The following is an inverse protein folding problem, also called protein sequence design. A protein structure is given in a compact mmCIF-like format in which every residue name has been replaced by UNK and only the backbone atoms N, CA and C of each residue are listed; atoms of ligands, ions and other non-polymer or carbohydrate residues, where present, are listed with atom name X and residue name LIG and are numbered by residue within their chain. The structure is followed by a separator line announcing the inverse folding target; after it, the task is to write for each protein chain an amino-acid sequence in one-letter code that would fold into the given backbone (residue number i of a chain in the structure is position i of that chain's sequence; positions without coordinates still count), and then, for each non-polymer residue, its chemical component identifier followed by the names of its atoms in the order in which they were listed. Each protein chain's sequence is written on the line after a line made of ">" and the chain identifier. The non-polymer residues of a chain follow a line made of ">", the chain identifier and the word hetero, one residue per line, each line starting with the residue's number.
data_IF_580560481111
#
_entry.id   IF_580560481111
#
_cell.length_a   1.000
_cell.length_b   1.000
_cell.length_c   1.000
_cell.angle_alpha   90.00
_cell.angle_beta   90.00
_cell.angle_gamma   90.00
#
_symmetry.space_group_name_H-M   'P 1'
#
loop_
_entity.id
_entity.type
_entity.pdbx_description
1 polymer ?
#
# COMPACT_ATOMS: atom_id res chain seq x y z
N UNK A 1 -26.26 -15.41 -23.57
CA UNK A 1 -24.76 -15.71 -24.10
C UNK A 1 -24.39 -15.36 -22.96
N UNK A 2 -23.72 -15.10 -21.56
CA UNK A 2 -22.96 -14.39 -20.34
C UNK A 2 -21.40 -13.67 -21.66
N UNK A 3 -21.34 -12.48 -21.61
CA UNK A 3 -20.20 -11.68 -21.97
C UNK A 3 -19.16 -12.44 -21.40
N UNK A 4 -18.09 -12.82 -22.26
CA UNK A 4 -16.79 -13.49 -20.93
C UNK A 4 -16.84 -12.19 -20.80
N UNK A 5 -16.50 -11.33 -19.27
CA UNK A 5 -15.34 -10.86 -18.93
C UNK A 5 -14.22 -10.60 -19.65
N UNK A 6 -13.71 -9.51 -20.62
CA UNK A 6 -12.34 -9.48 -20.77
C UNK A 6 -11.59 -9.76 -19.55
N UNK A 7 -10.24 -10.29 -19.23
CA UNK A 7 -9.43 -10.63 -18.91
C UNK A 7 -8.84 -9.65 -18.47
N UNK A 8 -8.73 -8.65 -17.69
CA UNK A 8 -7.81 -7.23 -17.90
C UNK A 8 -6.74 -7.31 -16.07
N UNK A 9 -5.91 -6.88 -16.38
CA UNK A 9 -5.13 -6.53 -15.92
C UNK A 9 -5.21 -5.51 -15.01
N UNK A 10 -5.49 -5.15 -14.38
CA UNK A 10 -5.75 -3.01 -13.60
C UNK A 10 -5.17 -2.72 -12.11
N UNK A 11 -5.16 -1.09 -12.39
CA UNK A 11 -4.73 -1.17 -10.70
C UNK A 11 -6.11 0.24 -10.88
N UNK A 12 -6.26 -0.02 -8.92
CA UNK A 12 -7.46 1.10 -8.72
C UNK A 12 -6.66 1.49 -7.61
N UNK A 13 -7.27 2.99 -7.20
CA UNK A 13 -7.14 3.19 -5.91
C UNK A 13 -8.28 3.41 -4.90
N UNK A 14 -8.41 3.31 -4.01
CA UNK A 14 -9.64 3.55 -3.30
C UNK A 14 -9.14 4.63 -1.83
N UNK A 15 -9.48 5.66 -1.78
CA UNK A 15 -9.64 6.24 -0.95
C UNK A 15 -10.97 6.43 0.35
N UNK A 16 -10.30 6.00 1.74
CA UNK A 16 -10.58 5.49 2.80
C UNK A 16 -10.91 6.70 3.99
N UNK A 17 -10.04 7.85 3.80
CA UNK A 17 -10.19 8.90 4.72
C UNK A 17 -9.22 9.54 4.22
N UNK A 18 -9.08 10.96 4.92
CA UNK A 18 -7.98 11.94 5.05
C UNK A 18 -7.49 12.39 6.35
N UNK A 19 -6.01 12.92 6.43
CA UNK A 19 -5.54 13.31 7.95
C UNK A 19 -4.70 14.12 7.39
N UNK A 20 -3.78 14.71 8.41
CA UNK A 20 -2.52 15.82 8.16
C UNK A 20 -1.25 14.71 8.50
N UNK A 21 -0.11 15.12 8.71
CA UNK A 21 0.85 14.64 9.36
C UNK A 21 2.07 15.86 9.26
N UNK A 22 2.74 16.31 10.14
CA UNK A 22 3.86 17.12 10.68
C UNK A 22 5.38 16.87 9.84
N UNK A 23 5.72 17.77 9.09
CA UNK A 23 6.69 17.98 8.52
C UNK A 23 7.86 17.15 8.98
N UNK A 24 8.27 17.30 9.67
CA UNK A 24 9.23 16.32 10.11
C UNK A 24 9.14 14.77 10.43
N UNK A 25 7.77 14.42 10.21
CA UNK A 25 7.50 13.13 9.99
C UNK A 25 7.29 12.75 8.26
N UNK A 26 6.83 14.11 7.47
CA UNK A 26 6.84 13.52 6.25
C UNK A 26 8.36 13.71 5.41
N UNK A 27 9.34 14.31 5.66
CA UNK A 27 10.87 15.06 5.43
C UNK A 27 11.70 14.75 6.64
N UNK A 28 12.75 14.19 5.98
CA UNK A 28 13.57 13.80 7.03
C UNK A 28 14.69 15.45 7.30
N UNK A 29 14.41 16.24 8.47
CA UNK A 29 14.72 17.44 8.59
C UNK A 29 13.43 18.29 8.17
N UNK A 30 12.68 18.07 7.99
CA UNK A 30 11.30 18.79 7.84
C UNK A 30 11.00 19.74 8.80
N UNK A 31 10.37 20.89 8.45
CA UNK A 31 9.82 21.98 10.13
C UNK A 31 8.74 21.14 10.28
N UNK A 32 8.49 20.61 11.81
CA UNK A 32 7.39 19.98 12.52
C UNK A 32 6.52 21.06 12.57
N UNK A 33 5.95 22.24 12.53
CA UNK A 33 5.15 23.55 12.68
C UNK A 33 4.76 23.16 10.86
N UNK A 34 5.25 22.85 9.79
CA UNK A 34 4.47 22.53 8.71
C UNK A 34 3.36 21.12 8.63
N UNK A 35 2.70 21.31 8.44
CA UNK A 35 1.63 20.46 8.79
C UNK A 35 1.22 20.15 7.25
N UNK A 36 0.86 19.05 6.97
CA UNK A 36 0.94 18.27 5.55
C UNK A 36 -0.14 17.88 5.60
N UNK A 37 -1.59 18.13 4.64
CA UNK A 37 -2.55 17.08 4.06
C UNK A 37 -1.98 15.40 3.87
N UNK A 38 -2.56 14.63 4.14
CA UNK A 38 -2.25 13.40 3.71
C UNK A 38 -3.91 12.72 3.08
N UNK A 39 -3.70 11.72 2.24
CA UNK A 39 -5.02 10.76 1.98
C UNK A 39 -4.56 9.54 2.69
N UNK A 40 -5.96 8.33 3.09
CA UNK A 40 -5.63 7.26 3.37
C UNK A 40 -6.20 6.49 2.14
N UNK A 41 -4.88 5.47 1.38
CA UNK A 41 -5.69 4.97 0.67
C UNK A 41 -5.40 3.47 0.70
N UNK A 42 -6.04 2.88 -0.34
CA UNK A 42 -5.79 1.30 -0.20
C UNK A 42 -5.60 1.76 -2.27
N UNK A 43 -5.08 0.60 -2.57
CA UNK A 43 -4.51 0.29 -4.15
C UNK A 43 -5.26 -1.35 -4.11
N UNK A 44 -5.96 -1.96 -5.44
CA UNK A 44 -6.34 -2.64 -5.50
C UNK A 44 -5.48 -3.14 -6.98
N UNK A 45 -5.25 -4.41 -7.28
CA UNK A 45 -4.99 -5.07 -8.59
C UNK A 45 -6.09 -6.15 -8.30
N UNK A 46 -6.49 -5.98 -9.77
CA UNK A 46 -6.81 -7.19 -10.44
C UNK A 46 -6.44 -7.74 -11.62
N UNK A 47 -6.46 -9.11 -11.42
CA UNK A 47 -5.59 -9.86 -12.74
C UNK A 47 -6.62 -11.42 -12.35
N UNK A 48 -6.16 -12.03 -13.65
CA UNK A 48 -6.49 -13.53 -13.68
C UNK A 48 -6.88 -14.36 -13.04
N UNK A 49 -8.23 -14.09 -12.31
CA UNK A 49 -8.60 -14.94 -10.62
C UNK A 49 -8.39 -14.44 -9.50
N UNK A 50 -6.82 -13.15 -9.78
CA UNK A 50 -6.82 -12.51 -8.11
C UNK A 50 -7.06 -11.36 -8.08
N UNK A 51 -7.82 -10.84 -6.99
CA UNK A 51 -8.38 -9.39 -6.19
C UNK A 51 -6.99 -9.26 -5.18
N UNK A 52 -5.58 -8.56 -5.40
CA UNK A 52 -5.11 -8.19 -4.89
C UNK A 52 -5.20 -6.84 -3.93
N UNK A 53 -5.02 -6.59 -2.86
CA UNK A 53 -5.10 -5.75 -2.17
C UNK A 53 -3.74 -5.56 -1.48
N UNK A 54 -3.22 -3.97 -2.09
CA UNK A 54 -1.82 -3.42 -1.25
C UNK A 54 -2.44 -2.63 -0.06
N UNK A 55 -1.73 -3.59 1.22
CA UNK A 55 -2.48 -2.84 2.65
C UNK A 55 -3.78 -2.97 2.75
N UNK A 56 -4.54 -3.23 4.16
CA UNK A 56 -5.66 -3.28 4.54
C UNK A 56 -6.37 -2.59 5.08
N UNK A 57 -5.53 -1.38 5.42
CA UNK A 57 -6.03 0.07 5.79
C UNK A 57 -6.55 -0.13 7.27
N UNK A 58 -7.16 0.25 8.14
CA UNK A 58 -7.63 0.31 9.96
C UNK A 58 -9.09 0.89 9.68
N UNK A 59 -9.47 0.98 11.07
CA UNK A 59 -11.06 1.11 11.30
C UNK A 59 -10.62 2.37 11.94
N UNK A 60 -9.36 2.06 12.80
CA UNK A 60 -9.53 4.01 13.69
C UNK A 60 -8.05 4.37 13.67
N UNK A 61 -7.59 5.41 13.88
CA UNK A 61 -6.61 6.07 13.93
C UNK A 61 -6.06 7.16 15.26
N UNK A 62 -6.19 6.42 16.08
CA UNK A 62 -6.16 6.94 17.42
C UNK A 62 -5.09 8.36 17.43
N UNK A 63 -5.27 9.26 17.53
CA UNK A 63 -4.58 10.93 18.04
C UNK A 63 -4.45 11.47 16.59
N UNK A 64 -5.14 11.08 15.60
CA UNK A 64 -5.40 11.83 14.58
C UNK A 64 -6.52 12.30 14.16
N UNK A 65 -7.08 13.51 13.85
CA UNK A 65 -8.20 14.34 13.33
C UNK A 65 -8.63 13.73 12.08
N UNK A 66 -9.60 12.93 11.72
CA UNK A 66 -10.36 11.93 10.29
C UNK A 66 -10.78 13.17 10.09
N UNK A 67 -11.46 13.11 8.44
CA UNK A 67 -11.88 13.59 7.62
C UNK A 67 -12.69 12.64 6.31
N UNK A 68 -13.57 12.33 5.73
CA UNK A 68 -14.46 11.57 5.00
C UNK A 68 -13.67 10.14 5.42
N UNK A 69 -13.81 9.60 6.49
CA UNK A 69 -13.15 8.45 7.00
C UNK A 69 -14.21 7.48 7.15
N UNK A 70 -14.00 6.25 6.55
CA UNK A 70 -14.78 5.02 6.73
C UNK A 70 -14.02 3.81 6.48
N UNK A 71 -14.74 2.71 6.90
CA UNK A 71 -13.73 1.42 7.02
C UNK A 71 -13.22 0.87 5.92
N UNK A 72 -12.14 0.32 5.29
CA UNK A 72 -11.59 -0.25 4.17
C UNK A 72 -12.86 -0.98 3.46
N UNK A 73 -13.16 -1.77 4.75
CA UNK A 73 -14.66 -2.91 4.14
C UNK A 73 -15.48 -1.90 3.15
N UNK A 74 -16.02 -1.01 3.84
CA UNK A 74 -17.18 -0.03 3.22
C UNK A 74 -16.23 0.77 1.98
N UNK A 75 -15.17 1.79 1.98
CA UNK A 75 -14.82 2.28 1.03
C UNK A 75 -15.02 0.91 -0.52
N UNK A 76 -14.15 -0.19 0.09
CA UNK A 76 -14.11 -1.13 -0.91
C UNK A 76 -15.24 -1.16 -1.33
N UNK A 77 -16.79 -1.89 -0.92
CA UNK A 77 -17.77 -1.53 -1.15
C UNK A 77 -18.79 -0.64 -1.53
N UNK A 78 -18.44 0.20 -1.72
CA UNK A 78 -18.86 1.78 -1.97
C UNK A 78 -18.22 1.64 -3.61
N UNK A 79 -17.29 1.20 -3.86
CA UNK A 79 -16.15 0.93 -5.02
C UNK A 79 -16.89 -0.05 -6.08
N UNK A 80 -17.87 -0.77 -5.35
CA UNK A 80 -18.44 -1.88 -6.13
C UNK A 80 -17.58 -3.57 -5.88
N UNK A 81 -16.71 -3.32 -4.88
CA UNK A 81 -15.82 -4.30 -4.51
C UNK A 81 -16.38 -4.90 -3.10
N UNK A 82 -16.80 -6.50 -3.02
CA UNK A 82 -17.10 -7.21 -1.88
C UNK A 82 -16.08 -7.34 -0.89
N UNK A 83 -15.45 -7.42 0.07
CA UNK A 83 -14.60 -7.27 0.66
C UNK A 83 -13.77 -8.88 0.76
N UNK A 84 -15.17 -9.96 0.69
CA UNK A 84 -14.69 -11.28 0.83
C UNK A 84 -14.49 -11.79 -0.54
N UNK A 85 -14.55 -10.97 -1.66
CA UNK A 85 -14.00 -11.39 -3.09
C UNK A 85 -12.04 -10.85 -3.04
N UNK A 86 -11.39 -10.48 -2.06
CA UNK A 86 -9.97 -10.10 -1.97
C UNK A 86 -9.26 -11.66 -1.77
N UNK A 87 -8.80 -11.69 -2.90
CA UNK A 87 -7.90 -13.07 -2.71
C UNK A 87 -6.45 -13.08 -1.76
N UNK A 88 -5.41 -11.41 -1.42
CA UNK A 88 -4.22 -11.56 -1.40
C UNK A 88 -4.21 -10.43 -0.79
N UNK A 89 -3.83 -9.99 0.13
CA UNK A 89 -3.47 -8.96 0.79
C UNK A 89 -2.11 -8.84 1.19
N UNK A 90 -1.03 -8.17 0.20
CA UNK A 90 0.07 -7.88 0.53
C UNK A 90 0.31 -6.52 1.57
N UNK A 91 1.18 -6.49 2.79
CA UNK A 91 1.19 -6.03 3.85
C UNK A 91 2.74 -5.23 3.58
N UNK A 92 2.85 -3.90 2.92
CA UNK A 92 3.85 -3.47 2.59
C UNK A 92 4.42 -3.25 4.22
N UNK A 93 3.94 -3.13 5.15
CA UNK A 93 4.55 -2.96 6.75
C UNK A 93 3.72 -2.86 7.69
N UNK A 94 4.48 -2.76 9.23
CA UNK A 94 2.91 -3.47 10.19
C UNK A 94 2.54 -2.46 10.76
N UNK A 95 2.29 -1.18 10.60
CA UNK A 95 1.49 -0.35 11.25
C UNK A 95 0.42 -0.03 11.33
N UNK A 96 -0.29 0.05 12.31
CA UNK A 96 -1.97 -0.52 12.42
C UNK A 96 -2.59 0.53 10.77
N UNK A 97 -2.34 1.42 10.24
CA UNK A 97 -3.02 1.73 8.78
C UNK A 97 -3.26 0.84 8.07
N UNK A 98 -2.08 0.16 8.38
CA UNK A 98 -1.40 -0.97 6.79
C UNK A 98 -2.20 -1.87 7.17
N UNK A 99 -2.36 -2.52 8.55
CA UNK A 99 -2.62 -3.86 8.89
C UNK A 99 -4.14 -4.37 9.58
N UNK A 100 -4.22 -2.94 10.44
CA UNK A 100 -5.48 -3.54 11.11
C UNK A 100 -6.50 -4.20 10.76
N UNK A 101 -6.90 -3.72 9.42
CA UNK A 101 -8.11 -4.06 8.61
C UNK A 101 -8.14 -4.97 7.96
N UNK A 102 -7.05 -6.27 8.08
CA UNK A 102 -6.93 -7.60 7.69
C UNK A 102 -7.93 -8.26 7.99
N UNK A 103 -8.88 -7.79 9.34
CA UNK A 103 -10.31 -8.78 9.74
C UNK A 103 -11.16 -8.76 8.77
N UNK A 104 -11.05 -7.90 7.57
CA UNK A 104 -12.37 -7.37 6.70
C UNK A 104 -12.36 -8.06 5.91
N UNK A 105 -11.22 -9.26 5.27
CA UNK A 105 -10.82 -9.87 4.44
C UNK A 105 -10.48 -11.21 4.78
N UNK A 106 -11.20 -11.82 5.49
CA UNK A 106 -11.25 -13.49 5.55
C UNK A 106 -11.14 -14.39 4.70
N UNK A 107 -11.03 -14.14 3.56
CA UNK A 107 -10.54 -15.47 2.59
C UNK A 107 -8.79 -14.90 2.08
N UNK A 108 -8.73 -13.96 2.29
CA UNK A 108 -7.52 -13.86 1.53
C UNK A 108 -6.23 -14.40 2.75
N UNK A 109 -5.13 -14.75 1.10
CA UNK A 109 -4.20 -14.85 1.97
C UNK A 109 -3.11 -13.85 2.14
N UNK A 110 -2.75 -13.44 3.38
CA UNK A 110 -1.90 -12.35 3.57
C UNK A 110 -0.20 -12.55 3.37
N UNK A 111 0.09 -11.77 2.67
CA UNK A 111 1.46 -11.91 2.54
C UNK A 111 2.66 -10.92 2.99
N UNK A 112 3.70 -11.42 3.87
CA UNK A 112 3.89 -10.35 4.87
C UNK A 112 5.44 -10.49 5.55
N UNK A 113 6.37 -9.87 5.28
CA UNK A 113 7.46 -9.57 5.49
C UNK A 113 7.96 -10.53 6.96
N UNK A 114 8.83 -11.36 7.23
CA UNK A 114 9.01 -11.95 8.69
C UNK A 114 9.55 -11.13 9.53
N UNK A 115 9.82 -10.13 9.92
CA UNK A 115 10.08 -9.35 10.66
C UNK A 115 8.96 -8.19 11.50
N UNK A 116 7.87 -7.87 10.43
CA UNK A 116 6.29 -7.41 10.54
C UNK A 116 5.50 -8.50 10.89
N UNK A 117 5.52 -9.79 10.62
CA UNK A 117 4.72 -10.96 11.03
C UNK A 117 4.94 -10.81 12.32
N UNK A 118 6.36 -11.29 13.00
CA UNK A 118 6.40 -11.27 14.11
C UNK A 118 6.32 -10.31 15.18
N UNK A 119 6.54 -9.11 14.40
CA UNK A 119 5.78 -8.14 15.80
C UNK A 119 3.78 -8.13 15.90
N UNK A 120 3.69 -8.44 14.63
CA UNK A 120 2.23 -8.58 14.69
C UNK A 120 1.46 -10.04 14.47
N UNK A 121 1.67 -11.08 14.69
CA UNK A 121 1.39 -11.61 14.52
C UNK A 121 -0.04 -12.25 15.69
N UNK A 122 0.38 -11.34 16.75
CA UNK A 122 -0.49 -11.97 18.02
C UNK A 122 -1.84 -11.38 17.42
N UNK A 123 -1.72 -10.09 17.01
CA UNK A 123 -2.88 -9.12 16.49
C UNK A 123 -3.49 -9.71 14.95
N UNK A 124 -3.19 -10.84 14.32
CA UNK A 124 -3.55 -11.36 13.00
C UNK A 124 -5.02 -11.70 13.63
N UNK A 125 -6.49 -11.93 12.70
CA UNK A 125 -7.15 -13.02 13.04
C UNK A 125 -7.19 -14.44 13.22
N UNK A 126 -7.79 -14.88 14.36
CA UNK A 126 -7.33 -16.51 14.72
C UNK A 126 -7.68 -16.98 13.19
N UNK A 127 -6.82 -18.30 12.50
CA UNK A 127 -6.65 -18.65 11.25
C UNK A 127 -6.89 -17.66 10.36
N UNK A 128 -6.28 -17.09 10.12
CA UNK A 128 -5.21 -16.22 8.87
C UNK A 128 -4.61 -17.07 8.19
N UNK A 129 -4.72 -16.79 6.43
CA UNK A 129 -3.89 -17.78 5.81
C UNK A 129 -2.56 -16.54 5.71
N UNK A 130 -2.04 -16.91 6.15
CA UNK A 130 -0.30 -15.92 5.99
C UNK A 130 0.51 -16.75 5.56
N UNK A 131 1.37 -16.30 4.49
CA UNK A 131 2.31 -16.27 3.41
C UNK A 131 3.22 -15.37 4.00
N UNK A 132 4.58 -16.19 4.74
CA UNK A 132 5.41 -15.19 4.89
C UNK A 132 6.95 -15.13 4.30
N UNK A 133 7.20 -14.16 4.03
CA UNK A 133 8.31 -14.12 3.19
C UNK A 133 9.97 -12.84 3.43
N UNK A 134 11.29 -13.22 3.43
CA UNK A 134 12.05 -12.68 3.74
C UNK A 134 12.87 -11.49 2.90
N UNK A 135 13.15 -11.74 1.98
CA UNK A 135 13.92 -11.02 1.04
C UNK A 135 12.82 -10.55 -0.01
N UNK A 136 11.86 -11.44 -0.55
CA UNK A 136 10.81 -11.31 -1.25
C UNK A 136 9.93 -12.45 -1.98
N UNK A 137 8.45 -11.75 -2.81
CA UNK A 137 7.85 -13.18 -2.82
C UNK A 137 7.46 -12.62 -4.49
N UNK A 138 7.00 -13.56 -5.02
CA UNK A 138 5.97 -13.04 -6.13
C UNK A 138 4.60 -13.13 -5.71
N UNK A 139 3.32 -12.32 -5.97
CA UNK A 139 2.16 -12.41 -5.79
C UNK A 139 1.16 -12.70 -6.98
N UNK A 140 0.42 -13.46 -7.23
CA UNK A 140 -0.59 -13.77 -8.15
C UNK A 140 -0.01 -13.70 -9.71
N UNK A 141 1.50 -13.87 -9.70
CA UNK A 141 2.48 -14.35 -10.10
C UNK A 141 2.86 -13.40 -11.66
N UNK A 142 2.47 -12.02 -10.94
CA UNK A 142 2.89 -10.68 -11.80
C UNK A 142 3.09 -9.31 -10.45
N UNK A 143 2.95 -9.77 -9.16
CA UNK A 143 2.82 -8.54 -8.66
C UNK A 143 4.39 -8.99 -7.98
N UNK A 144 5.71 -8.38 -8.18
CA UNK A 144 7.01 -8.96 -6.82
C UNK A 144 6.92 -7.58 -6.07
N UNK A 145 7.30 -8.37 -4.39
CA UNK A 145 7.03 -7.58 -3.47
C UNK A 145 8.97 -8.28 -3.06
N UNK A 146 9.05 -7.33 -2.37
CA UNK A 146 10.62 -6.90 -2.10
C UNK A 146 10.83 -6.10 -1.16
N UNK A 147 11.98 -6.78 0.03
CA UNK A 147 11.94 -6.20 1.39
C UNK A 147 13.13 -4.66 1.03
N UNK A 148 12.68 -3.98 1.76
CA UNK A 148 13.51 -2.12 1.86
C UNK A 148 14.34 -2.22 3.31
N UNK A 149 13.30 -2.14 4.39
CA UNK A 149 13.25 -2.00 5.91
C UNK A 149 14.13 -1.05 5.93
N UNK A 150 13.33 0.43 5.31
CA UNK A 150 13.81 1.68 5.28
C UNK A 150 12.90 2.01 6.54
N UNK A 151 11.62 2.08 6.21
CA UNK A 151 10.61 3.24 6.93
C UNK A 151 10.38 2.03 8.13
N UNK A 152 10.18 1.12 8.40
CA UNK A 152 10.20 -0.17 9.56
C UNK A 152 11.30 -1.33 9.22
N UNK A 153 11.36 -2.11 10.15
CA UNK A 153 12.40 -3.35 9.86
C UNK A 153 12.12 -4.22 9.02
N UNK A 154 11.03 -4.11 8.52
CA UNK A 154 11.05 -5.40 7.24
C UNK A 154 9.59 -4.75 6.18
N UNK A 155 9.43 -3.27 6.63
CA UNK A 155 8.90 -3.04 5.24
C UNK A 155 9.05 -2.98 3.91
N UNK A 156 8.30 -3.14 2.67
CA UNK A 156 8.42 -3.50 1.53
C UNK A 156 7.38 -2.66 0.53
N UNK A 157 8.18 -3.43 -0.56
CA UNK A 157 7.22 -2.46 -1.64
C UNK A 157 6.97 -3.49 -2.52
N UNK A 158 5.72 -3.56 -3.58
CA UNK A 158 5.44 -4.36 -4.41
C UNK A 158 5.40 -3.59 -5.77
N UNK A 159 5.47 -4.12 -6.89
CA UNK A 159 5.96 -3.55 -8.00
C UNK A 159 5.34 -4.85 -9.03
N UNK A 160 4.68 -4.00 -10.15
CA UNK A 160 3.61 -4.32 -11.23
C UNK A 160 4.24 -3.65 -12.27
N UNK A 161 4.22 -4.31 -13.90
CA UNK A 161 4.34 -3.38 -14.76
C UNK A 161 2.61 -3.80 -15.68
N UNK A 162 2.20 -2.55 -15.92
CA UNK A 162 1.04 -2.31 -16.74
C UNK A 162 0.71 -1.87 -18.18
N UNK A 163 0.95 -2.11 -18.97
CA UNK A 163 0.73 -1.54 -20.38
C UNK A 163 2.44 -0.85 -20.95
N UNK A 164 3.64 -1.65 -20.17
CA UNK A 164 4.86 -0.77 -20.33
C UNK A 164 5.06 0.06 -19.40
N UNK A 165 4.37 0.28 -18.35
CA UNK A 165 4.53 1.15 -17.02
C UNK A 165 4.71 0.49 -15.97
N UNK A 166 5.69 0.59 -15.00
CA UNK A 166 6.52 0.21 -13.85
C UNK A 166 5.44 0.79 -12.82
N UNK A 167 4.68 0.38 -12.08
CA UNK A 167 4.35 0.81 -10.94
C UNK A 167 4.69 0.29 -9.83
N UNK A 168 5.15 0.89 -8.94
CA UNK A 168 5.63 0.97 -7.14
C UNK A 168 4.11 1.30 -6.34
N UNK A 169 3.97 0.37 -5.77
CA UNK A 169 3.24 0.65 -4.20
C UNK A 169 4.46 0.98 -3.18
N UNK A 170 4.44 2.15 -2.82
CA UNK A 170 5.91 2.71 -1.68
C UNK A 170 5.47 2.17 -0.63
N UNK A 171 4.19 2.47 -0.08
CA UNK A 171 4.13 2.29 1.47
C UNK A 171 4.54 3.13 1.73
N UNK A 172 4.79 3.12 3.12
CA UNK A 172 5.77 4.81 3.67
C UNK A 172 6.92 4.76 3.64
N UNK A 173 8.00 4.32 3.00
CA UNK A 173 9.12 4.30 2.01
C UNK A 173 9.08 5.74 1.91
N UNK A 174 7.95 6.52 1.36
CA UNK A 174 7.39 7.85 1.19
C UNK A 174 6.39 8.29 1.36
N UNK A 175 5.97 8.96 2.09
CA UNK A 175 4.44 9.53 2.47
C UNK A 175 3.93 10.25 0.84
N UNK A 176 4.74 11.34 0.66
CA UNK A 176 4.21 12.27 -0.41
C UNK A 176 5.10 12.62 -1.51
N UNK A 177 5.12 12.86 -3.11
CA UNK A 177 5.70 13.42 -3.72
C UNK A 177 6.78 13.79 -3.54
N UNK A 178 6.48 14.56 -2.82
CA UNK A 178 7.87 15.59 -2.44
C UNK A 178 8.87 14.94 -2.19
N UNK A 179 8.79 14.10 -1.23
CA UNK A 179 9.97 12.91 -1.15
C UNK A 179 11.01 12.76 -1.94
N UNK A 180 9.84 11.99 -3.39
CA UNK A 180 10.56 11.69 -4.55
C UNK A 180 11.36 12.61 -5.41
N UNK A 181 10.80 13.93 -5.23
CA UNK A 181 10.89 15.21 -6.17
C UNK A 181 12.38 15.82 -5.64
N UNK A 182 12.19 16.07 -4.37
CA UNK A 182 13.49 16.74 -3.45
C UNK A 182 14.51 15.48 -3.33
N UNK A 183 14.30 14.27 -3.25
CA UNK A 183 15.35 12.76 -3.22
C UNK A 183 15.58 12.86 -1.67
N UNK A 184 14.87 13.83 -0.77
CA UNK A 184 14.89 13.94 0.70
C UNK A 184 13.57 12.40 1.27
N UNK A 185 14.13 11.52 2.12
CA UNK A 185 13.24 10.08 2.94
C UNK A 185 12.38 10.99 3.54
N UNK A 186 11.40 9.97 4.10
CA UNK A 186 10.71 10.29 4.62
C UNK A 186 11.42 10.33 6.71
N UNK A 187 10.89 11.43 7.34
CA UNK A 187 11.22 11.69 8.48
C UNK A 187 11.14 10.66 9.49
N UNK A 188 9.98 8.99 9.41
CA UNK A 188 9.90 8.59 10.12
C UNK A 188 10.40 7.12 9.57
N UNK A 189 11.73 7.55 9.73
CA UNK A 189 12.25 5.90 9.13
C UNK A 189 13.28 5.14 10.03
N UNK A 190 13.20 3.98 9.91
CA UNK A 190 13.83 3.05 11.10
C UNK A 190 15.41 3.08 10.20
N UNK A 191 15.87 2.61 9.09
CA UNK A 191 16.80 3.04 8.57
C UNK A 191 17.25 3.96 7.40
N UNK A 192 17.68 5.01 8.23
CA UNK A 192 17.46 6.22 7.14
C UNK A 192 18.70 6.05 5.83
N UNK A 193 19.26 5.11 5.61
CA UNK A 193 20.43 4.95 4.67
C UNK A 193 19.52 3.97 3.56
N UNK A 194 18.29 2.87 3.97
CA UNK A 194 17.79 2.55 3.25
C UNK A 194 16.58 3.22 2.35
N UNK A 195 15.93 4.10 3.46
CA UNK A 195 14.82 4.96 2.67
C UNK A 195 15.33 6.07 1.89
N UNK A 196 16.70 6.65 2.03
CA UNK A 196 17.53 7.09 1.07
C UNK A 196 17.69 6.23 -0.42
N UNK A 197 18.48 5.41 -0.04
CA UNK A 197 18.35 4.59 -1.26
C UNK A 197 17.13 4.24 -2.16
N UNK A 198 16.23 3.98 -1.25
CA UNK A 198 14.76 3.63 -2.08
C UNK A 198 14.32 5.41 -2.96
N UNK A 199 14.53 6.67 -2.39
CA UNK A 199 14.32 7.52 -2.84
C UNK A 199 15.02 7.94 -4.35
N UNK A 200 16.61 7.58 -3.56
CA UNK A 200 17.25 7.78 -5.30
C UNK A 200 16.59 6.59 -6.24
N UNK A 201 16.46 5.88 -5.73
CA UNK A 201 16.20 4.71 -7.13
C UNK A 201 14.42 4.75 -7.41
N UNK A 202 13.93 5.06 -6.78
CA UNK A 202 12.59 5.26 -7.44
C UNK A 202 11.83 6.73 -7.83
N UNK A 203 12.68 7.72 -7.73
CA UNK A 203 12.53 9.32 -8.53
C UNK A 203 12.71 8.95 -9.66
N UNK A 204 13.55 7.88 -9.95
CA UNK A 204 14.04 7.95 -11.75
C UNK A 204 12.55 7.76 -12.42
N UNK A 205 12.59 8.05 -13.83
CA UNK A 205 11.37 8.18 -14.66
C UNK A 205 10.91 7.32 -15.01
N UNK A 206 11.26 6.09 -15.16
CA UNK A 206 10.69 4.64 -15.48
C UNK A 206 9.60 4.28 -14.63
N UNK A 207 9.83 4.42 -12.98
CA UNK A 207 8.89 4.39 -12.22
C UNK A 207 7.63 4.98 -12.36
N UNK A 208 6.86 4.56 -12.05
CA UNK A 208 5.25 5.45 -11.16
C UNK A 208 5.37 4.47 -10.11
N UNK A 209 5.60 5.90 -9.06
CA UNK A 209 5.64 5.53 -7.86
C UNK A 209 3.93 5.91 -7.15
N UNK A 210 3.15 5.10 -6.13
CA UNK A 210 2.03 5.14 -5.57
C UNK A 210 2.21 4.90 -4.57
N UNK A 211 1.82 6.09 -3.79
CA UNK A 211 1.79 6.15 -2.38
C UNK A 211 0.61 6.45 -1.34
N UNK A 212 0.67 5.99 -0.83
CA UNK A 212 -0.71 5.30 0.30
C UNK A 212 -1.31 6.89 0.84
N UNK A 213 -0.55 7.34 0.72
CA UNK A 213 -0.27 8.83 1.47
C UNK A 213 -0.86 9.95 0.82
N UNK A 214 -0.48 10.12 -0.47
CA UNK A 214 -0.88 10.89 -1.71
C UNK A 214 -2.20 11.40 -1.62
N UNK A 215 -2.25 12.65 -1.20
CA UNK A 215 -3.88 13.29 -1.75
C UNK A 215 -4.18 13.66 -2.76
N UNK A 216 -3.04 13.80 -3.97
CA UNK A 216 -3.60 14.10 -5.19
C UNK A 216 -3.84 12.64 -6.03
N UNK A 217 -4.04 11.76 -5.30
CA UNK A 217 -4.47 10.16 -6.31
C UNK A 217 -5.72 10.45 -5.47
N UNK A 218 -7.19 10.09 -6.03
CA UNK A 218 -8.38 10.34 -5.89
C UNK A 218 -9.17 9.04 -6.13
N UNK A 219 -10.04 8.00 -5.47
CA UNK A 219 -10.55 6.94 -5.85
C UNK A 219 -10.88 6.68 -7.29
N UNK A 220 -10.74 5.93 -8.01
CA UNK A 220 -10.80 5.27 -9.28
C UNK A 220 -9.71 4.42 -9.98
N UNK A 221 -9.84 3.98 -11.13
CA UNK A 221 -8.98 3.25 -11.74
C UNK A 221 -7.86 4.21 -12.20
N UNK A 222 -6.68 3.57 -11.68
CA UNK A 222 -5.14 4.39 -12.46
C UNK A 222 -4.40 3.60 -13.85
N UNK A 223 -4.64 2.08 -14.13
CA UNK A 223 -3.86 1.39 -15.12
C UNK A 223 -4.83 0.78 -15.69
N UNK A 224 -4.86 0.23 -16.51
CA UNK A 224 -5.33 -1.37 -17.11
C UNK A 224 -5.09 -1.86 -18.62
N UNK A 225 -4.43 -3.10 -18.54
CA UNK A 225 -3.81 -4.19 -19.81
C UNK A 225 -4.85 -5.06 -20.47
N UNK A 226 -5.50 -5.32 -21.20
CA UNK A 226 -6.12 -6.54 -21.31
C UNK A 226 -4.91 -8.04 -21.38
N UNK A 227 -5.81 -8.70 -20.74
CA UNK A 227 -4.84 -9.88 -20.54
C UNK A 227 -5.02 -11.11 -22.06
N UNK A 228 -3.90 -11.96 -22.16
CA UNK A 228 -3.90 -12.20 -23.70
C UNK A 228 -4.65 -13.88 -23.65
#
# INVERSE_FOLDING_TARGET
>A
MAASASKELSIHAIAYGRTTLPGDMVLSGGDPQQIWPISLLLFLVETDGHRVLIDAGCDTMPGFVLEDFRSPAAALADYGIAPDSITDVIITHAHHDHIDGVRHFPQAVLHIQQLEYDRRKACLPPGASVHVFDNGCTVAGCIDVTHIGGHSPGSSIAEITVSGTRYVFGGDECYLPVCLQQKIPTGSSFCPRASEQFVQTYSAPQYTVLLAHDPSITTGKIAAQALA
#
